data_IF_294376391839
#
_entry.id   IF_294376391839
#
_cell.length_a   1.000
_cell.length_b   1.000
_cell.length_c   1.000
_cell.angle_alpha   90.00
_cell.angle_beta   90.00
_cell.angle_gamma   90.00
#
_symmetry.space_group_name_H-M   'P 1'
#
loop_
_entity.id
_entity.type
_entity.pdbx_description
1 polymer ?
#
# COMPACT_ATOMS: atom_id res chain seq x y z
N UNK A 1 -10.56 53.37 -11.08
CA UNK A 1 -8.68 52.74 -10.35
C UNK A 1 -8.84 51.44 -10.01
N UNK A 2 -9.38 51.24 -9.33
CA UNK A 2 -9.75 50.28 -8.54
C UNK A 2 -9.76 48.85 -9.48
N UNK A 3 -10.44 48.69 -10.46
CA UNK A 3 -10.55 48.03 -11.26
C UNK A 3 -9.72 46.98 -12.48
N UNK A 4 -8.62 48.30 -12.55
CA UNK A 4 -7.58 47.65 -13.28
C UNK A 4 -6.44 47.06 -12.90
N UNK A 5 -6.44 47.00 -11.08
CA UNK A 5 -5.27 46.62 -10.77
C UNK A 5 -5.52 44.91 -10.08
N UNK A 6 -7.24 44.74 -10.31
CA UNK A 6 -7.85 43.74 -9.96
C UNK A 6 -7.72 42.30 -10.92
N UNK A 7 -8.01 43.38 -11.73
CA UNK A 7 -7.55 42.39 -13.47
C UNK A 7 -5.78 42.36 -14.01
N UNK A 8 -5.07 43.35 -13.53
CA UNK A 8 -3.43 42.56 -13.76
C UNK A 8 -2.97 41.56 -12.60
N UNK A 9 -3.62 41.71 -11.19
CA UNK A 9 -3.42 40.83 -10.83
C UNK A 9 -3.74 39.40 -11.02
N UNK A 10 -5.38 39.33 -11.55
CA UNK A 10 -5.55 37.79 -12.06
C UNK A 10 -5.04 37.46 -12.95
N UNK A 11 -4.38 38.51 -14.16
CA UNK A 11 -3.70 37.75 -15.09
C UNK A 11 -2.06 37.64 -14.36
N UNK A 12 -1.32 38.74 -13.92
CA UNK A 12 0.14 37.82 -12.95
C UNK A 12 -0.31 36.79 -12.92
N UNK A 13 -1.28 36.18 -11.91
CA UNK A 13 -1.33 35.06 -11.16
C UNK A 13 -2.05 33.91 -12.40
N UNK A 14 -2.40 33.83 -13.43
CA UNK A 14 -2.85 33.37 -14.50
C UNK A 14 -0.91 32.66 -14.82
N UNK A 15 -0.32 34.06 -15.14
CA UNK A 15 0.97 33.69 -15.70
C UNK A 15 2.38 32.99 -14.94
N UNK A 16 1.76 33.36 -13.88
CA UNK A 16 2.87 32.63 -12.28
C UNK A 16 2.30 31.47 -12.51
N UNK A 17 1.20 30.77 -12.64
CA UNK A 17 0.62 29.71 -12.67
C UNK A 17 1.30 28.98 -13.91
N UNK A 18 1.42 29.13 -15.25
CA UNK A 18 2.06 29.05 -16.45
C UNK A 18 3.42 28.69 -16.09
N UNK A 19 4.23 29.39 -15.23
CA UNK A 19 5.69 28.89 -15.22
C UNK A 19 5.83 27.70 -14.26
N UNK A 20 4.98 27.04 -13.37
CA UNK A 20 5.07 26.64 -12.53
C UNK A 20 5.28 24.97 -13.33
N UNK A 21 5.75 23.69 -12.99
CA UNK A 21 6.25 22.98 -13.60
C UNK A 21 4.91 21.84 -13.34
N UNK A 22 4.18 21.63 -13.92
CA UNK A 22 2.65 20.93 -13.96
C UNK A 22 2.67 19.57 -14.11
N UNK A 23 2.49 18.77 -13.14
CA UNK A 23 2.60 17.59 -12.64
C UNK A 23 1.68 17.13 -13.73
N UNK A 24 1.90 16.05 -14.30
CA UNK A 24 0.91 15.49 -15.41
C UNK A 24 0.27 14.05 -14.38
N UNK A 25 1.37 13.74 -13.83
CA UNK A 25 1.04 12.50 -13.06
C UNK A 25 1.70 12.34 -11.42
N UNK A 26 0.92 12.58 -10.30
CA UNK A 26 1.09 12.76 -8.94
C UNK A 26 1.43 11.15 -8.39
N UNK A 27 3.07 10.97 -8.05
CA UNK A 27 2.91 9.52 -7.52
C UNK A 27 2.46 9.65 -6.00
N UNK A 28 3.19 10.69 -5.35
CA UNK A 28 3.24 11.17 -3.70
C UNK A 28 2.94 12.35 -3.48
N UNK A 29 2.48 12.44 -1.88
CA UNK A 29 2.19 13.98 -1.48
C UNK A 29 2.88 13.88 0.15
N UNK A 30 3.20 14.88 0.09
CA UNK A 30 3.92 15.53 1.36
C UNK A 30 2.46 16.44 2.03
N UNK A 31 2.89 16.39 2.84
CA UNK A 31 1.41 17.48 3.62
C UNK A 31 2.18 18.35 4.97
N UNK A 32 2.49 19.10 5.29
CA UNK A 32 2.44 20.13 6.14
C UNK A 32 2.03 21.39 6.66
N UNK A 33 2.27 22.26 7.75
CA UNK A 33 1.35 22.98 8.24
C UNK A 33 1.79 24.24 7.40
N UNK A 34 1.40 25.34 7.49
CA UNK A 34 1.61 26.96 6.64
C UNK A 34 2.25 27.21 7.75
N UNK A 35 2.30 27.60 8.87
CA UNK A 35 2.31 27.61 10.03
C UNK A 35 3.53 27.48 11.01
N UNK A 36 4.67 26.75 10.32
CA UNK A 36 5.28 25.42 10.81
C UNK A 36 7.03 26.28 10.76
N UNK A 37 6.92 26.26 12.70
CA UNK A 37 7.99 27.21 12.50
C UNK A 37 9.65 26.44 12.01
N UNK A 38 9.01 25.27 11.17
CA UNK A 38 10.19 24.19 10.25
C UNK A 38 10.28 24.81 8.85
N UNK A 39 9.69 25.95 8.38
CA UNK A 39 9.52 26.10 7.14
C UNK A 39 10.47 26.32 6.20
N UNK A 40 12.08 26.47 6.99
CA UNK A 40 13.19 26.58 6.48
C UNK A 40 14.23 25.04 6.30
N UNK A 41 13.90 24.22 6.48
CA UNK A 41 13.88 22.82 6.63
C UNK A 41 13.26 22.05 5.71
N UNK A 42 11.76 22.14 5.47
CA UNK A 42 11.17 21.80 4.43
C UNK A 42 11.53 22.66 3.64
N UNK A 43 11.91 23.84 3.02
CA UNK A 43 12.01 24.64 2.09
C UNK A 43 13.19 23.90 1.93
N UNK A 44 14.30 23.81 2.15
CA UNK A 44 15.55 23.15 2.00
C UNK A 44 15.60 21.76 1.49
N UNK A 45 14.43 20.69 2.17
CA UNK A 45 14.33 19.46 2.01
C UNK A 45 13.80 19.27 0.54
N UNK A 46 12.46 20.00 0.16
CA UNK A 46 12.25 20.15 -1.23
C UNK A 46 13.26 20.47 -1.98
N UNK A 47 14.07 21.49 -2.30
CA UNK A 47 15.34 22.52 -3.00
C UNK A 47 16.07 21.21 -3.12
N UNK A 48 16.13 20.15 -1.85
CA UNK A 48 17.14 18.73 -2.42
C UNK A 48 16.23 17.82 -3.18
N UNK A 49 15.14 17.51 -2.98
CA UNK A 49 14.31 16.57 -4.04
C UNK A 49 14.37 17.03 -5.40
N UNK A 50 14.18 18.27 -5.51
CA UNK A 50 13.87 19.10 -6.94
C UNK A 50 15.62 19.01 -7.28
N UNK A 51 16.68 18.93 -6.84
CA UNK A 51 18.12 19.03 -7.00
C UNK A 51 17.94 17.57 -7.72
N UNK A 52 17.84 16.29 -6.22
CA UNK A 52 17.99 15.14 -7.07
C UNK A 52 16.73 14.65 -8.25
N UNK A 53 16.32 15.62 -8.69
CA UNK A 53 15.63 15.08 -10.37
C UNK A 53 14.05 14.86 -9.97
N UNK A 54 13.04 15.10 -8.91
CA UNK A 54 11.59 14.97 -8.51
C UNK A 54 10.84 16.38 -9.27
N UNK A 55 9.56 16.66 -9.93
CA UNK A 55 9.18 17.12 -9.77
C UNK A 55 8.00 17.69 -8.57
N UNK A 56 8.26 18.52 -8.08
CA UNK A 56 7.51 19.43 -6.95
C UNK A 56 6.42 19.83 -7.72
N UNK A 57 5.25 20.46 -6.86
CA UNK A 57 4.01 21.50 -7.43
C UNK A 57 3.48 21.08 -6.03
N UNK A 58 3.47 22.29 -5.43
CA UNK A 58 2.63 22.79 -4.02
C UNK A 58 1.55 23.42 -4.91
N UNK A 59 0.22 23.00 -3.87
CA UNK A 59 -0.99 23.09 -3.99
C UNK A 59 -1.26 23.45 -2.37
N UNK A 60 -1.85 24.88 -2.37
CA UNK A 60 -2.10 25.46 -1.28
C UNK A 60 -3.82 24.87 -0.78
N UNK A 61 -4.60 24.40 0.29
CA UNK A 61 -5.70 24.40 0.65
C UNK A 61 -5.80 25.88 1.27
N UNK A 62 -7.16 26.23 1.06
CA UNK A 62 -7.90 27.85 1.19
C UNK A 62 -8.23 27.35 2.66
N UNK A 63 -9.03 26.06 2.64
CA UNK A 63 -9.92 26.11 3.91
C UNK A 63 -8.97 25.75 5.37
N UNK A 64 -8.18 25.32 4.85
CA UNK A 64 -7.07 24.25 6.02
C UNK A 64 -5.80 25.06 6.18
N UNK A 65 -5.36 25.61 6.78
CA UNK A 65 -3.93 25.76 7.19
C UNK A 65 -2.64 25.18 6.86
N UNK A 66 -2.84 23.98 5.84
CA UNK A 66 -2.55 22.77 5.39
C UNK A 66 -1.94 23.05 4.01
N UNK A 67 -0.71 23.11 3.26
CA UNK A 67 -0.35 22.81 2.16
C UNK A 67 0.27 21.38 1.39
N UNK A 68 -0.07 21.19 0.63
CA UNK A 68 0.63 19.85 -0.07
C UNK A 68 1.02 20.00 -1.05
N UNK A 69 1.97 19.14 -0.82
CA UNK A 69 3.37 19.10 -2.10
C UNK A 69 3.02 17.68 -2.66
N UNK A 70 2.88 18.13 -3.96
CA UNK A 70 2.82 16.76 -4.90
C UNK A 70 4.05 16.20 -5.50
N UNK A 71 4.27 15.72 -5.51
CA UNK A 71 5.55 15.00 -5.83
C UNK A 71 5.40 13.76 -6.92
N UNK A 72 6.15 14.23 -8.03
CA UNK A 72 6.10 13.56 -9.33
C UNK A 72 7.61 12.73 -9.67
N UNK A 73 7.93 11.71 -10.29
CA UNK A 73 9.19 11.39 -10.48
C UNK A 73 8.97 11.27 -12.05
N UNK A 74 9.94 11.72 -12.64
CA UNK A 74 10.44 11.92 -14.22
C UNK A 74 10.83 10.56 -14.86
N UNK A 75 10.77 9.81 -15.99
CA UNK A 75 10.30 8.71 -16.45
C UNK A 75 12.51 8.19 -16.97
N UNK A 76 12.88 9.04 -17.28
CA UNK A 76 14.35 9.14 -16.84
C UNK A 76 14.73 9.27 -15.41
N UNK A 77 14.36 9.79 -14.49
CA UNK A 77 14.87 9.39 -13.31
C UNK A 77 14.27 8.32 -12.78
N UNK A 78 13.21 7.60 -12.90
CA UNK A 78 12.91 6.30 -12.77
C UNK A 78 13.93 5.15 -12.95
N UNK A 79 14.10 5.42 -14.50
CA UNK A 79 14.97 4.35 -15.17
C UNK A 79 16.63 4.10 -14.30
N UNK A 80 16.82 5.39 -13.81
CA UNK A 80 18.34 5.46 -13.31
C UNK A 80 18.32 5.11 -11.69
N UNK A 81 16.89 5.35 -10.82
CA UNK A 81 17.05 4.75 -9.28
C UNK A 81 16.23 2.95 -9.74
N UNK A 82 15.68 3.11 -10.56
CA UNK A 82 15.59 1.64 -11.09
C UNK A 82 16.58 0.85 -11.62
N UNK A 83 17.77 1.04 -11.75
CA UNK A 83 19.46 0.42 -11.82
C UNK A 83 19.83 0.70 -10.70
N UNK A 84 20.05 1.92 -9.95
CA UNK A 84 20.77 1.47 -8.87
C UNK A 84 19.78 0.41 -7.34
N UNK A 85 18.74 0.04 -7.66
CA UNK A 85 18.14 -0.92 -6.81
C UNK A 85 18.11 -2.12 -7.62
N UNK A 86 18.42 -2.36 -8.90
CA UNK A 86 18.26 -3.29 -9.62
C UNK A 86 16.61 -4.14 -9.82
N UNK A 87 15.83 -2.83 -9.69
CA UNK A 87 14.74 -2.95 -10.10
C UNK A 87 14.35 -4.14 -11.17
N UNK A 88 13.49 -5.59 -10.85
CA UNK A 88 13.15 -6.59 -11.42
C UNK A 88 12.13 -5.94 -12.90
N UNK A 89 12.03 -5.19 -13.74
CA UNK A 89 11.26 -5.22 -15.12
C UNK A 89 11.25 -6.32 -16.30
N UNK A 90 9.83 -6.39 -16.36
CA UNK A 90 9.43 -7.56 -17.00
C UNK A 90 9.96 -7.56 -18.15
N UNK A 91 10.56 -8.28 -18.99
CA UNK A 91 11.04 -8.45 -20.32
C UNK A 91 10.09 -9.14 -21.12
N UNK A 92 9.30 -8.62 -21.68
CA UNK A 92 8.02 -8.79 -23.15
C UNK A 92 8.96 -9.81 -23.91
N UNK A 93 9.14 -11.34 -23.82
CA UNK A 93 9.61 -12.11 -24.65
C UNK A 93 8.43 -12.53 -25.44
N UNK A 94 9.20 -12.42 -27.00
CA UNK A 94 8.21 -12.34 -28.23
C UNK A 94 7.67 -13.60 -28.19
N UNK A 95 6.04 -13.92 -27.76
CA UNK A 95 5.11 -14.69 -28.43
C UNK A 95 4.52 -14.37 -29.29
N UNK A 96 4.72 -14.60 -30.44
CA UNK A 96 3.43 -14.05 -31.61
C UNK A 96 1.76 -14.54 -31.93
N UNK A 97 1.94 -15.46 -30.98
CA UNK A 97 0.85 -17.09 -30.95
C UNK A 97 -0.66 -15.95 -30.01
N UNK A 98 -1.16 -15.23 -30.29
CA UNK A 98 -2.44 -14.67 -29.83
C UNK A 98 -3.66 -15.89 -29.10
N UNK A 99 -3.07 -17.28 -29.42
CA UNK A 99 -4.23 -18.20 -29.03
C UNK A 99 -3.56 -19.15 -27.83
N UNK A 100 -2.14 -19.03 -27.77
CA UNK A 100 -1.16 -19.47 -26.53
C UNK A 100 -1.21 -18.48 -25.34
N UNK A 101 -1.49 -16.85 -25.64
CA UNK A 101 -1.28 -15.68 -24.85
C UNK A 101 -2.14 -15.41 -24.33
N UNK A 102 -3.80 -16.41 -24.36
CA UNK A 102 -4.86 -16.23 -23.49
C UNK A 102 -4.92 -17.11 -22.52
N UNK A 103 -4.16 -17.84 -22.45
CA UNK A 103 -3.73 -19.13 -21.00
C UNK A 103 -3.13 -18.74 -20.19
N UNK A 104 -1.74 -18.06 -21.04
CA UNK A 104 -0.81 -17.57 -20.52
C UNK A 104 -0.95 -16.10 -20.04
N UNK A 105 -1.99 -15.37 -20.49
CA UNK A 105 -2.25 -13.95 -19.60
C UNK A 105 -2.78 -14.19 -18.39
N UNK A 106 -3.58 -15.39 -17.64
CA UNK A 106 -3.34 -15.30 -16.70
C UNK A 106 -2.36 -15.29 -15.06
N UNK A 107 -1.08 -16.28 -16.07
CA UNK A 107 0.37 -16.60 -15.09
C UNK A 107 1.61 -15.75 -15.46
N UNK A 108 1.32 -14.67 -15.57
CA UNK A 108 2.55 -13.61 -15.72
C UNK A 108 3.59 -13.71 -14.72
N UNK A 109 4.61 -15.30 -15.28
CA UNK A 109 6.20 -15.16 -15.13
C UNK A 109 6.49 -14.79 -15.96
N UNK A 110 6.41 -13.17 -15.80
CA UNK A 110 7.43 -12.47 -17.26
C UNK A 110 8.57 -12.62 -16.75
N UNK A 111 9.02 -13.04 -17.67
CA UNK A 111 10.77 -13.18 -17.64
C UNK A 111 11.66 -11.66 -17.03
N UNK A 112 11.79 -11.58 -15.59
CA UNK A 112 12.10 -10.16 -15.38
C UNK A 112 13.85 -9.94 -15.20
N UNK A 113 14.60 -9.33 -15.84
CA UNK A 113 15.83 -9.14 -15.54
C UNK A 113 15.77 -7.38 -14.59
N UNK A 114 16.80 -7.91 -13.32
CA UNK A 114 17.36 -6.46 -13.07
C UNK A 114 17.70 -5.29 -13.98
N UNK A 115 16.98 -4.27 -13.83
CA UNK A 115 17.19 -2.94 -14.79
C UNK A 115 18.57 -2.69 -15.03
N UNK A 116 19.43 -2.49 -15.70
CA UNK A 116 20.74 -1.82 -16.45
C UNK A 116 20.80 -1.39 -17.35
N UNK A 117 21.59 -0.35 -17.74
CA UNK A 117 22.13 0.81 -18.67
C UNK A 117 22.43 0.40 -20.01
N UNK A 118 22.97 -1.34 -19.73
CA UNK A 118 23.49 -1.73 -20.80
C UNK A 118 22.60 -3.05 -21.56
N UNK A 119 21.24 -2.61 -20.92
CA UNK A 119 19.88 -3.36 -21.52
C UNK A 119 19.11 -2.42 -21.97
N UNK A 120 18.98 -1.40 -21.62
CA UNK A 120 18.50 -0.13 -21.66
C UNK A 120 17.94 -0.05 -23.64
N UNK A 121 18.74 0.12 -24.10
CA UNK A 121 18.28 -0.01 -25.76
C UNK A 121 17.44 -1.32 -25.91
N UNK A 122 17.78 -2.79 -25.62
CA UNK A 122 16.62 -3.64 -25.55
C UNK A 122 15.56 -3.18 -24.90
N UNK A 123 15.18 -2.34 -24.11
CA UNK A 123 14.05 -2.08 -23.46
C UNK A 123 13.48 -1.12 -24.14
N UNK A 124 14.01 0.22 -24.90
CA UNK A 124 13.10 1.29 -25.68
C UNK A 124 13.63 0.92 -27.52
N UNK A 125 14.12 -0.03 -27.90
CA UNK A 125 13.68 -1.03 -28.99
C UNK A 125 12.71 -1.73 -28.67
N UNK A 126 12.58 -2.69 -27.88
CA UNK A 126 11.38 -3.41 -27.71
C UNK A 126 10.11 -3.10 -27.36
N UNK A 127 10.00 -1.61 -26.71
CA UNK A 127 8.81 -1.21 -26.44
C UNK A 127 8.77 0.74 -26.79
N UNK A 128 7.45 1.22 -27.49
CA UNK A 128 7.52 2.40 -27.82
C UNK A 128 7.70 3.16 -26.60
N UNK A 129 7.88 4.54 -26.51
CA UNK A 129 8.14 5.48 -25.25
C UNK A 129 7.06 5.17 -24.20
N UNK A 130 6.14 5.60 -24.70
CA UNK A 130 4.96 5.55 -23.99
C UNK A 130 4.37 3.88 -23.35
N UNK A 131 4.80 2.44 -24.45
CA UNK A 131 4.51 1.18 -23.70
C UNK A 131 5.13 1.27 -22.55
N UNK A 132 6.48 1.46 -22.59
CA UNK A 132 7.83 1.71 -21.53
C UNK A 132 7.52 2.46 -20.29
N UNK A 133 6.78 3.36 -20.26
CA UNK A 133 5.99 4.21 -19.24
C UNK A 133 5.16 3.71 -18.94
N UNK A 134 4.32 3.04 -19.22
CA UNK A 134 3.19 2.34 -18.77
C UNK A 134 3.48 0.62 -18.73
N UNK A 135 5.03 0.37 -18.64
CA UNK A 135 5.08 -1.03 -18.21
C UNK A 135 5.64 -0.95 -17.01
N UNK A 136 6.00 0.15 -16.34
CA UNK A 136 6.56 0.22 -14.36
C UNK A 136 5.16 0.61 -14.31
N UNK A 137 5.03 -0.38 -12.61
CA UNK A 137 3.75 -0.46 -12.30
C UNK A 137 3.59 0.83 -11.43
N UNK A 138 2.40 1.48 -10.72
CA UNK A 138 2.29 2.43 -10.05
C UNK A 138 3.20 2.24 -8.66
N UNK A 139 2.68 0.83 -8.62
CA UNK A 139 3.80 0.57 -7.32
C UNK A 139 5.19 0.46 -7.31
N UNK A 140 5.86 0.49 -8.65
CA UNK A 140 7.26 0.27 -8.46
C UNK A 140 7.97 1.90 -8.48
N UNK A 141 6.98 2.64 -8.98
CA UNK A 141 7.32 4.54 -9.10
C UNK A 141 6.64 4.55 -7.90
N UNK A 142 6.24 4.18 -6.91
CA UNK A 142 5.85 4.63 -5.53
C UNK A 142 7.11 4.17 -5.04
N UNK A 143 7.74 3.12 -4.97
CA UNK A 143 8.46 2.36 -4.33
C UNK A 143 10.00 3.51 -4.75
N UNK A 144 10.09 3.99 -5.89
CA UNK A 144 11.06 4.80 -6.42
C UNK A 144 11.02 5.90 -5.72
N UNK A 145 10.33 6.48 -5.59
CA UNK A 145 9.83 7.89 -5.46
C UNK A 145 9.91 7.79 -3.84
N UNK A 146 9.83 6.89 -2.94
CA UNK A 146 10.24 6.66 -1.34
C UNK A 146 11.18 6.22 -0.98
N UNK A 147 12.46 5.53 -2.07
CA UNK A 147 13.71 5.18 -2.28
C UNK A 147 14.58 6.81 -2.12
N UNK A 148 13.94 7.92 -3.21
CA UNK A 148 14.49 9.33 -2.87
C UNK A 148 14.28 9.71 -1.71
N UNK A 149 12.90 9.78 -1.50
CA UNK A 149 12.40 10.29 0.15
C UNK A 149 12.99 10.02 0.89
N UNK A 150 13.70 9.03 1.08
CA UNK A 150 14.07 8.19 2.29
C UNK A 150 15.66 8.95 2.17
N UNK A 151 16.78 8.58 1.22
CA UNK A 151 18.11 9.16 1.05
C UNK A 151 18.32 10.46 0.99
N UNK A 152 17.55 11.53 0.49
CA UNK A 152 17.61 12.69 0.63
C UNK A 152 17.46 14.11 1.84
N UNK A 153 19.07 14.17 1.55
CA UNK A 153 19.44 15.02 3.15
C UNK A 153 18.93 15.90 2.95
N UNK A 154 18.11 16.24 4.52
CA UNK A 154 17.59 18.00 4.73
C UNK A 154 19.21 18.53 5.68
N UNK A 155 19.92 19.90 5.34
CA UNK A 155 20.58 20.37 5.91
C UNK A 155 20.04 20.99 6.99
N UNK A 156 20.18 20.95 8.17
CA UNK A 156 20.30 21.87 9.59
C UNK A 156 21.20 22.74 9.17
N UNK A 157 21.14 23.88 8.57
CA UNK A 157 22.31 24.72 8.96
C UNK A 157 23.04 24.80 10.30
N UNK A 158 23.55 23.97 11.37
CA UNK A 158 24.08 24.56 12.30
C UNK A 158 25.36 25.40 12.09
N UNK A 159 24.97 26.65 11.94
CA UNK A 159 26.08 27.87 12.51
C UNK A 159 27.03 27.69 13.53
N UNK A 160 27.15 26.45 14.15
CA UNK A 160 27.77 25.58 15.44
C UNK A 160 28.82 24.83 15.37
N UNK A 161 29.91 24.96 15.29
CA UNK A 161 30.25 23.63 15.17
C UNK A 161 30.71 23.14 16.74
N UNK A 162 29.58 22.24 16.90
CA UNK A 162 30.09 21.33 18.05
C UNK A 162 31.08 20.39 17.77
N UNK A 163 31.97 20.69 18.74
CA UNK A 163 33.31 20.01 18.87
C UNK A 163 32.78 18.92 20.02
N UNK A 164 31.31 18.26 19.99
CA UNK A 164 31.13 17.31 21.12
C UNK A 164 29.74 16.82 20.91
N UNK A 165 29.70 16.32 19.40
CA UNK A 165 28.65 15.30 19.25
C UNK A 165 28.96 14.23 18.17
N UNK A 166 29.74 13.77 19.08
CA UNK A 166 30.21 12.00 18.62
C UNK A 166 29.01 11.33 19.27
N UNK A 167 27.35 11.51 18.68
CA UNK A 167 26.60 10.59 18.66
C UNK A 167 26.38 9.77 17.12
N UNK A 168 26.61 8.48 17.00
CA UNK A 168 26.97 7.74 15.49
C UNK A 168 25.50 8.00 14.95
N UNK A 169 24.93 8.66 15.28
CA UNK A 169 23.34 8.62 14.33
C UNK A 169 22.91 9.96 13.65
N UNK A 170 23.34 10.87 13.77
CA UNK A 170 22.89 12.18 13.74
C UNK A 170 22.93 12.50 11.81
N UNK A 171 22.07 11.61 11.14
CA UNK A 171 22.32 11.60 9.75
C UNK A 171 20.77 12.61 9.17
N UNK A 172 21.07 13.43 8.96
CA UNK A 172 19.49 14.92 8.81
C UNK A 172 19.43 14.23 7.06
N UNK A 173 18.80 12.94 7.02
CA UNK A 173 18.40 12.64 5.84
C UNK A 173 16.63 11.83 6.17
N UNK A 174 16.15 11.67 5.00
CA UNK A 174 14.90 10.61 4.85
C UNK A 174 13.97 11.97 5.44
N UNK A 175 12.53 11.03 4.58
CA UNK A 175 11.10 11.75 4.94
C UNK A 175 10.76 11.23 6.48
N UNK A 176 11.11 10.15 7.13
CA UNK A 176 10.71 9.63 7.85
C UNK A 176 10.47 10.12 9.18
N UNK A 177 12.00 10.61 9.41
CA UNK A 177 12.84 11.96 10.04
C UNK A 177 12.26 12.88 10.28
N UNK A 178 12.01 13.33 9.43
CA UNK A 178 11.15 15.00 9.33
C UNK A 178 10.15 15.13 9.56
N UNK A 179 9.14 13.68 10.07
CA UNK A 179 7.16 13.01 10.05
C UNK A 179 7.98 13.00 11.31
N UNK A 180 8.80 12.46 12.03
CA UNK A 180 9.07 12.01 13.42
C UNK A 180 9.57 13.40 14.07
N UNK A 181 10.01 14.27 13.71
CA UNK A 181 10.40 15.99 14.03
C UNK A 181 9.25 16.48 13.90
N UNK A 182 7.66 15.91 13.48
CA UNK A 182 6.72 16.71 13.16
C UNK A 182 7.13 18.21 11.94
N UNK A 183 7.99 18.33 10.89
CA UNK A 183 8.32 19.26 9.95
C UNK A 183 7.20 18.91 8.94
N UNK A 184 6.63 17.78 8.58
CA UNK A 184 5.80 17.28 7.87
C UNK A 184 4.90 16.45 8.52
N UNK A 185 3.36 16.72 8.73
CA UNK A 185 2.81 15.74 9.61
C UNK A 185 1.98 14.62 8.98
N UNK A 186 2.14 14.30 7.55
CA UNK A 186 1.79 12.77 6.86
C UNK A 186 2.92 12.96 5.41
N UNK A 187 3.33 12.04 4.74
CA UNK A 187 3.58 11.65 3.41
C UNK A 187 2.92 10.15 2.77
N UNK A 188 2.43 10.42 2.38
CA UNK A 188 1.66 9.48 1.23
C UNK A 188 1.67 9.02 0.13
N UNK A 189 1.33 7.90 -0.35
CA UNK A 189 1.35 7.65 -2.38
C UNK A 189 0.23 7.69 -2.65
N UNK A 190 0.01 8.39 -3.84
CA UNK A 190 -2.02 8.87 -4.09
C UNK A 190 -1.91 7.32 -5.17
N UNK A 191 -3.47 6.97 -4.98
CA UNK A 191 -4.32 5.66 -5.73
C UNK A 191 -4.89 6.69 -7.00
N UNK A 192 -4.28 6.06 -8.20
CA UNK A 192 -4.67 6.55 -9.47
C UNK A 192 -6.10 5.89 -9.13
N UNK A 193 -7.04 6.57 -9.26
CA UNK A 193 -8.33 6.59 -9.42
C UNK A 193 -8.97 6.31 -10.86
N UNK A 194 -8.96 5.80 -11.48
CA UNK A 194 -8.96 5.46 -12.89
C UNK A 194 -10.36 6.19 -13.08
N UNK A 195 -10.85 7.44 -12.72
CA UNK A 195 -12.18 7.85 -13.54
C UNK A 195 -12.83 7.06 -14.17
N UNK A 196 -14.14 6.31 -13.93
CA UNK A 196 -14.84 5.66 -15.11
C UNK A 196 -14.43 5.73 -16.87
N UNK A 197 -13.59 5.30 -17.34
CA UNK A 197 -13.43 5.24 -18.50
C UNK A 197 -14.13 3.60 -18.72
N UNK A 198 -15.35 4.17 -19.78
CA UNK A 198 -16.24 3.21 -19.86
C UNK A 198 -15.85 1.80 -20.46
N UNK A 199 -14.68 1.03 -20.60
CA UNK A 199 -14.45 0.02 -20.50
C UNK A 199 -13.14 -0.77 -20.35
N UNK A 200 -12.74 -0.42 -18.73
CA UNK A 200 -11.64 -0.71 -18.15
C UNK A 200 -11.46 -0.54 -16.56
N UNK A 201 -11.84 -1.79 -15.88
CA UNK A 201 -11.89 -1.48 -14.23
C UNK A 201 -11.16 -1.06 -13.81
N UNK A 202 -10.89 0.00 -13.34
CA UNK A 202 -9.30 0.45 -12.24
C UNK A 202 -9.35 -1.01 -11.24
N UNK A 203 -7.92 -1.33 -11.18
CA UNK A 203 -7.12 -2.21 -9.87
C UNK A 203 -7.75 -2.06 -8.56
N UNK A 204 -7.95 -0.91 -8.23
CA UNK A 204 -8.85 -0.42 -6.49
C UNK A 204 -10.42 -1.07 -6.68
N UNK A 205 -11.03 -0.99 -8.19
CA UNK A 205 -11.97 -1.33 -8.12
C UNK A 205 -12.35 -2.41 -8.38
N UNK A 206 -11.50 -3.54 -9.17
CA UNK A 206 -11.32 -4.60 -9.57
C UNK A 206 -11.52 -5.76 -8.09
N UNK A 207 -10.07 -4.95 -7.10
CA UNK A 207 -10.25 -5.35 -5.93
C UNK A 207 -11.36 -5.58 -5.17
N UNK A 208 -12.26 -3.91 -4.66
CA UNK A 208 -13.13 -3.55 -4.22
C UNK A 208 -14.68 -4.67 -4.73
N UNK A 209 -14.46 -4.96 -5.58
CA UNK A 209 -15.77 -5.84 -5.97
C UNK A 209 -15.44 -7.24 -5.81
N UNK A 210 -14.17 -7.56 -5.90
CA UNK A 210 -13.48 -8.96 -5.48
C UNK A 210 -13.42 -9.37 -4.29
N UNK A 211 -12.96 -8.22 -3.11
CA UNK A 211 -12.89 -8.75 -2.04
C UNK A 211 -14.45 -8.30 -1.24
N UNK A 212 -15.13 -6.96 -1.53
CA UNK A 212 -16.54 -6.83 -0.91
C UNK A 212 -17.90 -7.20 -1.20
N UNK A 213 -17.53 -7.69 -2.63
CA UNK A 213 -18.88 -8.22 -3.28
C UNK A 213 -19.10 -9.38 -3.72
N UNK A 214 -18.17 -9.71 -3.76
CA UNK A 214 -17.80 -11.77 -4.45
C UNK A 214 -18.14 -12.27 -3.29
N UNK A 215 -19.57 -12.57 -3.24
CA UNK A 215 -20.09 -14.30 -2.29
C UNK A 215 -19.30 -15.65 -2.70
N UNK A 216 -18.53 -15.27 -4.09
CA UNK A 216 -18.14 -16.62 -3.99
C UNK A 216 -16.88 -17.40 -3.36
N UNK A 217 -17.73 -18.06 -2.34
CA UNK A 217 -16.17 -18.49 -1.21
C UNK A 217 -15.31 -19.57 -1.86
N UNK A 218 -15.19 -19.73 -3.33
CA UNK A 218 -14.76 -21.00 -3.51
C UNK A 218 -13.69 -20.47 -4.41
N UNK A 219 -13.57 -19.09 -4.99
CA UNK A 219 -12.13 -18.38 -5.58
C UNK A 219 -11.28 -18.37 -4.91
N UNK A 220 -10.22 -19.14 -5.63
CA UNK A 220 -8.54 -18.51 -4.88
C UNK A 220 -8.27 -17.03 -5.06
N UNK A 221 -7.96 -15.93 -3.81
CA UNK A 221 -7.41 -15.07 -3.88
C UNK A 221 -6.58 -14.63 -5.25
N UNK A 222 -6.72 -13.45 -5.47
CA UNK A 222 -5.99 -12.95 -7.02
C UNK A 222 -4.99 -12.33 -5.96
N UNK A 223 -3.93 -13.39 -5.90
CA UNK A 223 -2.58 -12.77 -4.81
C UNK A 223 -1.83 -11.96 -6.11
N UNK A 224 -1.69 -12.04 -7.46
CA UNK A 224 -1.41 -11.03 -8.39
C UNK A 224 -1.49 -10.09 -8.34
N UNK A 225 -2.68 -9.79 -8.13
CA UNK A 225 -3.61 -8.50 -8.47
C UNK A 225 -3.07 -7.47 -7.29
N UNK A 226 -3.46 -8.07 -6.21
CA UNK A 226 -2.88 -7.58 -4.52
C UNK A 226 -1.21 -7.42 -4.74
N UNK A 227 -0.60 -8.03 -5.44
CA UNK A 227 0.99 -7.64 -5.00
C UNK A 227 0.93 -6.77 -6.07
N UNK A 228 0.45 -6.77 -7.23
CA UNK A 228 0.63 -5.51 -8.22
C UNK A 228 0.19 -3.99 -7.70
N UNK A 229 -0.75 -4.24 -6.82
CA UNK A 229 -1.43 -3.45 -6.00
C UNK A 229 -0.51 -3.13 -4.38
N UNK A 230 -0.44 -3.01 -3.81
CA UNK A 230 -0.51 -3.24 -2.36
C UNK A 230 1.09 -3.97 -2.23
N UNK A 231 1.41 -4.57 -2.75
CA UNK A 231 3.19 -4.94 -2.87
C UNK A 231 3.39 -6.13 -2.52
N UNK A 232 4.54 -6.87 -2.52
CA UNK A 232 4.68 -8.26 -1.82
C UNK A 232 4.52 -8.79 -0.47
N UNK A 233 4.69 -7.16 0.53
CA UNK A 233 4.50 -7.83 1.86
C UNK A 233 3.12 -8.25 2.18
N UNK A 234 2.36 -7.43 1.23
CA UNK A 234 0.94 -7.10 2.12
C UNK A 234 -0.04 -8.76 1.09
N UNK A 235 0.91 -8.77 -0.43
CA UNK A 235 0.15 -10.28 -1.08
C UNK A 235 0.37 -11.36 -0.22
N UNK A 236 1.67 -11.80 0.05
CA UNK A 236 2.35 -12.64 1.03
C UNK A 236 1.51 -12.85 1.97
N UNK A 237 0.89 -12.04 2.99
CA UNK A 237 0.26 -12.08 4.06
C UNK A 237 -1.27 -12.94 3.85
N UNK A 238 -1.64 -12.41 2.16
CA UNK A 238 -3.32 -12.86 1.88
C UNK A 238 -2.68 -14.28 1.70
N UNK A 239 -1.57 -14.82 0.89
CA UNK A 239 -1.42 -15.57 0.76
C UNK A 239 -1.09 -16.70 1.47
N UNK A 240 -0.04 -16.08 2.79
CA UNK A 240 -0.17 -17.20 4.09
C UNK A 240 -1.49 -17.74 4.48
N UNK A 241 -2.78 -16.57 4.77
CA UNK A 241 -3.48 -16.13 5.12
C UNK A 241 -4.65 -17.45 4.61
N UNK A 242 -4.67 -17.38 3.34
CA UNK A 242 -4.93 -18.47 2.83
C UNK A 242 -5.34 -19.93 2.30
N UNK A 243 -3.55 -20.13 2.91
CA UNK A 243 -2.66 -21.14 3.01
C UNK A 243 -3.19 -21.81 4.10
N UNK A 244 -2.85 -20.47 5.14
CA UNK A 244 -3.64 -21.25 6.78
C UNK A 244 -4.70 -21.83 6.79
N UNK A 245 -5.57 -20.91 6.17
CA UNK A 245 -7.23 -21.23 6.00
C UNK A 245 -8.03 -22.26 5.81
N UNK A 246 -7.03 -22.89 4.47
CA UNK A 246 -6.78 -23.90 3.79
C UNK A 246 -6.47 -25.43 4.61
N UNK A 247 -5.61 -25.27 4.98
CA UNK A 247 -5.06 -26.16 6.30
C UNK A 247 -6.03 -26.59 7.16
N UNK A 248 -6.46 -25.44 7.41
CA UNK A 248 -7.81 -25.88 8.69
C UNK A 248 -9.00 -26.71 8.29
N UNK A 249 -8.82 -26.64 6.89
CA UNK A 249 -10.14 -27.72 6.58
C UNK A 249 -9.85 -29.13 7.02
N UNK A 250 -9.04 -29.68 7.05
CA UNK A 250 -8.50 -30.70 6.94
C UNK A 250 -9.11 -30.96 9.05
N UNK A 251 -8.44 -30.06 9.90
CA UNK A 251 -8.24 -30.64 11.42
C UNK A 251 -10.25 -30.01 11.57
N UNK A 252 -11.00 -29.08 11.08
CA UNK A 252 -11.95 -28.76 11.23
C UNK A 252 -13.12 -30.07 11.09
N UNK A 253 -12.48 -31.01 9.70
CA UNK A 253 -12.95 -32.02 9.28
C UNK A 253 -13.20 -33.28 10.36
N UNK A 254 -12.09 -33.21 10.72
CA UNK A 254 -11.48 -34.53 11.48
C UNK A 254 -12.19 -33.77 13.27
N UNK A 255 -12.40 -32.40 13.50
CA UNK A 255 -13.34 -32.43 14.55
C UNK A 255 -14.53 -32.31 14.63
N UNK A 256 -14.77 -32.31 13.92
CA UNK A 256 -16.88 -31.98 13.31
C UNK A 256 -17.11 -33.82 13.15
N UNK A 257 -15.98 -34.70 12.59
CA UNK A 257 -16.32 -35.94 12.73
C UNK A 257 -16.39 -36.73 14.72
N UNK A 258 -15.59 -36.20 14.51
CA UNK A 258 -15.23 -36.57 16.76
C UNK A 258 -16.60 -36.50 17.24
N UNK A 259 -16.69 -35.15 17.01
CA UNK A 259 -17.64 -34.20 17.82
C UNK A 259 -19.05 -35.20 17.33
N UNK A 260 -19.58 -35.14 16.10
CA UNK A 260 -20.76 -35.82 15.74
C UNK A 260 -20.84 -37.23 16.51
N UNK A 261 -19.84 -37.93 16.29
CA UNK A 261 -19.28 -39.81 17.22
C UNK A 261 -19.28 -39.48 18.26
N UNK A 262 -18.99 -38.62 19.20
CA UNK A 262 -19.74 -38.00 20.87
C UNK A 262 -20.65 -37.54 20.84
N UNK A 263 -21.99 -37.13 20.14
CA UNK A 263 -23.29 -36.47 20.58
C UNK A 263 -23.92 -37.74 19.42
N UNK A 264 -23.55 -38.66 19.03
CA UNK A 264 -24.22 -40.13 18.80
C UNK A 264 -23.97 -41.06 19.79
N UNK A 265 -22.67 -40.99 20.76
CA UNK A 265 -22.64 -41.99 21.86
C UNK A 265 -22.55 -41.25 23.18
N UNK A 266 -23.23 -40.08 23.06
CA UNK A 266 -23.44 -39.47 24.28
C UNK A 266 -24.81 -40.48 25.17
N UNK A 267 -25.87 -40.76 24.75
CA UNK A 267 -26.96 -41.54 25.34
C UNK A 267 -26.37 -42.86 26.00
N UNK A 268 -25.21 -43.36 25.39
CA UNK A 268 -25.20 -44.79 25.88
C UNK A 268 -23.54 -45.11 26.66
N UNK A 269 -23.35 -43.78 26.88
CA UNK A 269 -21.86 -43.67 28.13
C UNK A 269 -22.56 -44.26 29.48
N UNK A 270 -21.91 -45.12 30.18
CA UNK A 270 -22.14 -45.38 31.05
C UNK A 270 -22.20 -44.53 32.27
N UNK A 271 -20.79 -43.92 32.47
CA UNK A 271 -20.57 -42.49 33.50
C UNK A 271 -21.63 -41.41 33.53
N UNK A 272 -22.06 -41.09 32.11
CA UNK A 272 -23.25 -40.23 31.64
C UNK A 272 -24.21 -40.76 32.35
N UNK A 273 -24.95 -41.99 32.18
CA UNK A 273 -26.09 -42.63 32.13
C UNK A 273 -26.21 -43.05 33.86
N UNK A 274 -25.00 -43.46 34.62
CA UNK A 274 -25.01 -43.25 35.69
C UNK A 274 -25.12 -41.84 36.88
N UNK A 275 -24.29 -40.85 36.11
CA UNK A 275 -24.67 -39.81 36.69
C UNK A 275 -26.72 -39.20 36.30
N UNK A 276 -26.85 -39.43 34.94
CA UNK A 276 -28.53 -39.33 35.15
C UNK A 276 -29.23 -40.13 36.04
N UNK A 277 -28.82 -41.22 35.75
CA UNK A 277 -29.57 -41.89 36.92
C UNK A 277 -29.63 -41.70 38.81
N UNK A 278 -28.45 -41.44 38.80
CA UNK A 278 -27.94 -40.87 40.20
C UNK A 278 -28.80 -39.38 40.45
N UNK A 279 -29.08 -38.44 39.53
CA UNK A 279 -29.40 -37.19 39.67
C UNK A 279 -31.06 -37.86 39.76
N UNK A 280 -31.59 -38.26 38.47
CA UNK A 280 -32.98 -39.11 38.65
C UNK A 280 -33.65 -39.60 39.94
N UNK A 281 -32.82 -39.98 40.30
CA UNK A 281 -33.06 -40.91 41.84
C UNK A 281 -32.92 -40.30 42.81
N UNK A 282 -32.00 -39.01 43.01
CA UNK A 282 -31.46 -38.07 43.79
C UNK A 282 -32.93 -37.08 44.32
N UNK A 283 -33.32 -36.58 42.63
CA UNK A 283 -33.97 -35.57 42.85
C UNK A 283 -36.02 -36.48 42.95
N UNK A 284 -35.64 -37.82 42.55
CA UNK A 284 -37.38 -39.07 43.20
C UNK A 284 -36.96 -38.81 44.43
N UNK A 285 -35.66 -39.09 45.38
CA UNK A 285 -35.89 -39.29 46.58
C UNK A 285 -35.45 -37.81 47.61
N UNK A 286 -35.34 -36.70 47.11
CA UNK A 286 -35.28 -35.37 47.65
C UNK A 286 -36.65 -34.74 47.65
N UNK A 287 -37.27 -34.69 46.53
CA UNK A 287 -38.63 -34.51 45.86
C UNK A 287 -40.09 -35.05 46.65
N UNK A 288 -39.40 -36.73 47.37
CA UNK A 288 -40.65 -37.36 48.16
C UNK A 288 -40.27 -37.33 49.13
N UNK A 289 -38.92 -36.62 49.65
CA UNK A 289 -39.09 -36.15 51.56
C UNK A 289 -39.30 -34.78 51.48
N UNK A 290 -40.49 -33.93 50.98
CA UNK A 290 -40.58 -33.02 51.21
C UNK A 290 -40.71 -33.03 53.35
N UNK A 291 -40.43 -32.10 53.69
CA UNK A 291 -40.94 -31.35 55.01
C UNK A 291 -40.10 -32.25 56.18
N UNK A 292 -39.26 -30.82 57.00
CA UNK A 292 -38.53 -30.58 58.37
C UNK A 292 -37.62 -30.81 58.21
N UNK A 293 -36.30 -29.28 58.51
CA UNK A 293 -36.54 -28.57 59.67
C UNK A 293 -36.74 -27.07 59.32
N UNK A 294 -37.81 -26.13 59.55
CA UNK A 294 -37.54 -24.49 60.02
C UNK A 294 -36.88 -24.78 61.41
N UNK A 295 -35.92 -24.12 61.10
CA UNK A 295 -35.30 -23.17 62.86
C UNK A 295 -34.38 -22.23 62.08
#
# INVERSE_FOLDING_TARGET
MQNISKNQNFFLDEIENLNEPKVDCVDFVLVYWKNSDKKEIIDNYCHNLSVNGLVLQHEENVEEELEFVLVSIPFEKCLEIAEKIKLKLPIESAMEDKHQARYFEEHRDKFTVPYNSKIRYKFEKFFNKEKLENSISERDRILLVHEILSRTEYSERHNEPSIFSIKENDSNFGIERLLAKGAFIDAYPLHKDHVKIKAKISKKQFLYEYFIKSNKSSNLLPIFVIRDYFGEKVAFYFAWLNFYTSWLIFPSIVGFIVCLYGLMTYSADLPTKARKNFFDNFFKTEFFTGIQCEN
#
